data_IF_135887267713
#
_entry.id   IF_135887267713
#
_cell.length_a   1.000
_cell.length_b   1.000
_cell.length_c   1.000
_cell.angle_alpha   90.00
_cell.angle_beta   90.00
_cell.angle_gamma   90.00
#
_symmetry.space_group_name_H-M   'P 1'
#
loop_
_entity.id
_entity.type
_entity.pdbx_description
1 polymer ?
#
# COMPACT_ATOMS: atom_id res chain seq x y z
N UNK A 1 -23.88 10.00 13.40
CA UNK A 1 -23.62 9.97 12.13
C UNK A 1 -23.60 8.89 12.01
N UNK A 2 -24.36 8.22 10.29
CA UNK A 2 -24.68 7.31 9.73
C UNK A 2 -23.47 6.68 9.30
N UNK A 3 -22.31 5.62 9.08
CA UNK A 3 -21.09 5.20 9.07
C UNK A 3 -21.32 3.93 7.99
N UNK A 4 -22.69 4.31 6.97
CA UNK A 4 -22.54 3.32 6.02
C UNK A 4 -23.28 3.44 4.65
N UNK A 5 -22.22 3.25 3.84
CA UNK A 5 -22.77 3.01 2.48
C UNK A 5 -23.05 1.60 1.70
N UNK A 6 -24.59 1.54 1.40
CA UNK A 6 -25.17 0.85 0.77
C UNK A 6 -24.39 0.41 -0.68
N UNK A 7 -23.20 -0.67 -0.66
CA UNK A 7 -23.13 -1.05 -2.29
C UNK A 7 -23.32 -2.66 -2.23
N UNK A 8 -24.12 -3.28 -3.21
CA UNK A 8 -24.62 -4.11 -3.04
C UNK A 8 -24.51 -5.11 -2.26
N UNK A 9 -25.93 -4.90 -1.26
CA UNK A 9 -26.70 -5.86 -0.59
C UNK A 9 -25.98 -6.29 0.89
N UNK A 10 -24.72 -5.60 0.84
CA UNK A 10 -23.74 -5.56 2.12
C UNK A 10 -23.52 -3.69 2.96
N UNK A 11 -24.07 -4.41 4.01
CA UNK A 11 -23.76 -2.81 4.83
C UNK A 11 -22.48 -2.56 5.40
N UNK A 12 -21.98 -1.65 4.67
CA UNK A 12 -20.59 -1.57 4.77
C UNK A 12 -20.44 -0.27 5.29
N UNK A 13 -19.42 -1.07 7.02
CA UNK A 13 -18.93 0.46 7.77
C UNK A 13 -17.68 1.33 6.91
N UNK A 14 -18.19 2.29 6.86
CA UNK A 14 -17.41 3.37 6.46
C UNK A 14 -16.54 4.11 7.36
N UNK A 15 -16.82 3.59 8.52
CA UNK A 15 -15.58 3.99 9.78
C UNK A 15 -14.58 2.82 10.47
N UNK A 16 -14.77 1.39 9.49
CA UNK A 16 -13.64 0.95 9.99
C UNK A 16 -12.09 0.98 9.68
N UNK A 17 -11.66 1.50 10.84
CA UNK A 17 -10.17 2.16 10.98
C UNK A 17 -9.21 0.80 10.75
N UNK A 18 -7.90 1.31 10.05
CA UNK A 18 -6.68 0.35 10.48
C UNK A 18 -6.25 -0.33 11.68
N UNK A 19 -6.63 0.37 12.94
CA UNK A 19 -6.49 -0.64 14.05
C UNK A 19 -7.46 -1.86 14.76
N UNK A 20 -8.46 -1.78 13.51
CA UNK A 20 -9.53 -2.68 14.04
C UNK A 20 -9.51 -3.98 13.21
N UNK A 21 -8.92 -3.88 11.79
CA UNK A 21 -8.04 -5.07 11.57
C UNK A 21 -7.62 -6.23 11.92
N UNK A 22 -7.79 -7.00 11.67
CA UNK A 22 -6.94 -8.54 12.53
C UNK A 22 -5.53 -8.30 12.28
N UNK A 23 -4.22 -8.46 12.80
CA UNK A 23 -2.96 -8.83 12.91
C UNK A 23 -2.56 -9.31 11.55
N UNK A 24 -3.84 -10.93 11.32
CA UNK A 24 -2.99 -11.59 9.83
C UNK A 24 -3.95 -10.29 8.69
N UNK A 25 -4.87 -9.58 8.69
CA UNK A 25 -5.36 -9.23 7.62
C UNK A 25 -3.89 -7.99 7.23
N UNK A 26 -3.86 -7.45 9.06
CA UNK A 26 -2.20 -5.60 8.47
C UNK A 26 -1.41 -6.78 7.69
N UNK A 27 -1.07 -7.67 7.89
CA UNK A 27 0.22 -8.49 7.15
C UNK A 27 -0.21 -8.65 5.91
N UNK A 28 -1.36 -9.61 5.29
CA UNK A 28 -1.69 -9.71 4.35
C UNK A 28 -1.40 -8.37 3.43
N UNK A 29 -2.10 -6.99 3.56
CA UNK A 29 -2.40 -5.85 3.38
C UNK A 29 -0.59 -5.05 3.24
N UNK A 30 -0.14 -5.40 4.22
CA UNK A 30 1.15 -4.92 3.97
C UNK A 30 2.32 -5.77 3.15
N UNK A 31 2.05 -6.68 2.75
CA UNK A 31 2.32 -7.40 1.68
C UNK A 31 2.82 -7.03 0.21
N UNK A 32 1.19 -7.03 0.27
CA UNK A 32 0.62 -6.69 -1.14
C UNK A 32 1.18 -4.87 -1.23
N UNK A 33 1.33 -4.26 -0.67
CA UNK A 33 2.05 -2.46 -0.68
C UNK A 33 3.24 -2.77 -0.76
N UNK A 34 3.46 -3.75 -0.35
CA UNK A 34 5.61 -3.86 -0.43
C UNK A 34 5.73 -4.66 -1.43
N UNK A 35 5.30 -5.45 -1.91
CA UNK A 35 5.48 -6.40 -3.46
C UNK A 35 4.87 -5.25 -4.54
N UNK A 36 3.52 -4.69 -4.68
CA UNK A 36 3.48 -3.60 -5.60
C UNK A 36 4.54 -2.40 -5.96
N UNK A 37 4.89 -1.39 -4.28
CA UNK A 37 5.80 -0.59 -4.45
C UNK A 37 7.05 -1.13 -5.09
N UNK A 38 7.44 -2.52 -4.20
CA UNK A 38 8.64 -2.81 -4.95
C UNK A 38 9.12 -2.78 -6.02
N UNK A 39 7.88 -3.43 -6.39
CA UNK A 39 7.88 -4.37 -7.98
C UNK A 39 8.26 -2.82 -9.28
N UNK A 40 7.22 -2.22 -8.65
CA UNK A 40 7.03 -0.60 -9.48
C UNK A 40 8.52 -0.11 -9.71
N UNK A 41 8.98 0.24 -8.56
CA UNK A 41 10.39 1.00 -8.20
C UNK A 41 11.97 0.17 -8.91
N UNK A 42 11.88 -0.79 -8.43
CA UNK A 42 12.81 -1.90 -8.87
C UNK A 42 12.80 -1.78 -10.99
N UNK A 43 11.33 -1.97 -11.83
CA UNK A 43 10.98 -2.01 -12.67
C UNK A 43 11.45 -0.25 -13.16
N UNK A 44 11.03 0.48 -12.87
CA UNK A 44 11.00 1.79 -13.19
C UNK A 44 12.59 2.34 -13.06
N UNK A 45 13.10 1.85 -11.46
CA UNK A 45 14.54 2.39 -11.26
C UNK A 45 14.24 3.83 -10.76
N UNK A 46 13.04 3.78 -10.42
CA UNK A 46 12.67 5.48 -9.74
C UNK A 46 11.45 5.41 -8.62
N UNK A 47 10.74 6.56 -8.15
CA UNK A 47 9.84 6.84 -7.38
C UNK A 47 8.81 6.49 -8.08
N UNK A 48 7.60 6.25 -7.73
CA UNK A 48 6.33 6.25 -8.86
C UNK A 48 6.20 8.18 -8.09
N UNK A 49 5.21 8.44 -9.13
CA UNK A 49 4.46 9.47 -9.13
C UNK A 49 3.49 9.64 -8.41
N UNK A 50 2.24 10.91 -8.28
CA UNK A 50 0.84 10.88 -7.14
C UNK A 50 -0.12 9.88 -7.71
N UNK A 51 -0.24 10.09 -9.53
CA UNK A 51 -0.98 8.98 -10.02
C UNK A 51 -0.77 7.29 -9.96
N UNK A 52 0.77 7.35 -9.93
CA UNK A 52 1.41 5.56 -9.74
C UNK A 52 1.09 5.54 -8.84
N UNK A 53 0.99 6.39 -7.29
CA UNK A 53 0.43 5.66 -6.07
C UNK A 53 -0.66 5.14 -6.34
N UNK A 54 -1.75 6.03 -6.50
CA UNK A 54 -3.25 5.99 -6.58
C UNK A 54 -3.35 4.50 -7.51
N UNK A 55 -2.86 4.48 -8.51
CA UNK A 55 -2.80 3.04 -8.95
C UNK A 55 -2.35 1.60 -8.35
N UNK A 56 -0.77 1.75 -7.69
CA UNK A 56 -0.52 0.77 -6.84
C UNK A 56 -1.31 0.79 -5.52
N UNK A 57 -2.01 1.36 -5.27
CA UNK A 57 -3.17 1.35 -4.30
C UNK A 57 -4.78 1.03 -4.94
N UNK A 58 -5.25 1.63 -5.70
CA UNK A 58 -6.01 0.84 -6.51
C UNK A 58 -5.97 -1.00 -6.70
N UNK A 59 -4.76 -1.23 -7.35
CA UNK A 59 -4.52 -2.92 -6.91
C UNK A 59 -4.47 -3.45 -6.22
N UNK A 60 -3.76 -2.92 -5.14
CA UNK A 60 -4.22 -3.55 -3.34
C UNK A 60 -4.97 -3.20 -3.13
N UNK A 61 -6.64 -2.36 -3.34
CA UNK A 61 -7.63 -2.17 -2.91
C UNK A 61 -8.21 -3.28 -3.69
N UNK A 62 -7.92 -3.73 -4.70
CA UNK A 62 -8.63 -5.37 -5.90
C UNK A 62 -8.98 -6.61 -4.69
N UNK A 63 -7.30 -6.83 -4.31
CA UNK A 63 -7.04 -7.83 -3.43
C UNK A 63 -7.47 -7.95 -2.22
N UNK A 64 -7.32 -6.89 -1.60
CA UNK A 64 -8.29 -6.35 0.05
C UNK A 64 -10.13 -7.03 -0.36
N UNK A 65 -10.56 -6.50 -1.65
CA UNK A 65 -11.90 -6.67 -1.77
C UNK A 65 -12.21 -8.08 -2.05
N UNK A 66 -11.27 -9.15 -2.93
CA UNK A 66 -11.14 -10.74 -3.11
C UNK A 66 -11.31 -11.31 -2.27
N UNK A 67 -10.57 -10.61 -0.85
CA UNK A 67 -10.31 -11.50 0.14
C UNK A 67 -11.54 -11.07 1.34
N UNK A 68 -12.58 -10.22 1.08
CA UNK A 68 -13.41 -9.85 1.71
C UNK A 68 -13.35 -8.68 2.63
N UNK A 69 -11.88 -8.09 2.89
CA UNK A 69 -11.36 -7.70 4.17
C UNK A 69 -11.94 -5.81 3.58
N UNK A 70 -12.91 -5.72 4.56
CA UNK A 70 -13.64 -4.55 4.78
C UNK A 70 -12.50 -3.40 4.98
N UNK A 71 -11.77 -2.41 4.41
CA UNK A 71 -11.51 -1.21 5.07
C UNK A 71 -11.36 0.01 4.26
N UNK A 72 -12.04 1.32 4.32
CA UNK A 72 -11.66 2.40 3.45
C UNK A 72 -10.36 2.31 3.01
N UNK A 73 -10.44 3.21 1.58
CA UNK A 73 -9.57 3.43 0.78
C UNK A 73 -8.51 4.47 1.74
N UNK A 74 -8.54 5.50 2.02
CA UNK A 74 -8.18 6.41 3.04
C UNK A 74 -7.21 5.71 3.83
N UNK A 75 -7.70 4.99 4.75
CA UNK A 75 -6.95 4.18 5.80
C UNK A 75 -5.87 3.42 5.33
N UNK A 76 -5.76 2.51 4.05
CA UNK A 76 -4.75 1.58 3.22
C UNK A 76 -3.96 2.86 2.97
N UNK A 77 -4.61 4.40 2.22
CA UNK A 77 -3.33 5.00 1.65
C UNK A 77 -2.80 5.52 3.07
N UNK A 78 -2.87 5.86 4.14
CA UNK A 78 -2.42 6.79 5.15
C UNK A 78 -1.03 5.72 5.44
N UNK A 79 -1.81 4.45 5.70
CA UNK A 79 -0.55 3.21 6.22
C UNK A 79 0.56 3.31 5.19
N UNK A 80 0.53 3.29 3.71
CA UNK A 80 0.79 3.07 2.85
C UNK A 80 2.07 4.65 2.35
N UNK A 81 1.27 5.75 3.11
CA UNK A 81 2.37 6.90 3.26
C UNK A 81 3.27 6.48 4.35
N UNK A 82 3.26 6.39 5.14
CA UNK A 82 3.76 6.23 6.12
C UNK A 82 4.83 5.12 6.26
N UNK A 83 4.87 3.88 4.94
CA UNK A 83 5.62 3.04 4.63
C UNK A 83 6.57 3.38 3.81
N UNK A 84 6.26 4.15 2.51
CA UNK A 84 6.77 4.14 1.22
C UNK A 84 8.35 4.90 1.37
N UNK A 85 8.77 5.78 2.71
CA UNK A 85 9.70 6.31 2.51
C UNK A 85 11.03 5.23 3.28
N UNK A 86 10.07 3.93 4.14
CA UNK A 86 11.25 3.53 4.76
C UNK A 86 11.23 2.18 3.47
N UNK A 87 10.51 1.85 2.84
CA UNK A 87 10.95 1.11 1.79
C UNK A 87 11.76 1.32 0.84
N UNK A 88 11.73 2.51 0.33
CA UNK A 88 12.41 3.21 -0.45
C UNK A 88 13.64 3.35 -0.51
N UNK A 89 14.11 3.65 0.73
CA UNK A 89 15.19 3.79 1.53
C UNK A 89 16.39 2.20 1.73
N UNK A 90 15.07 1.34 1.73
CA UNK A 90 15.69 -0.45 1.69
C UNK A 90 16.26 0.00 0.24
N UNK A 91 15.85 -0.26 -0.76
CA UNK A 91 15.87 -0.49 -2.46
C UNK A 91 16.78 0.56 -2.93
N UNK A 92 17.04 1.73 -2.09
CA UNK A 92 18.29 2.60 -2.32
C UNK A 92 19.42 2.18 -1.71
N UNK A 93 19.66 1.37 -0.43
CA UNK A 93 20.60 0.80 0.12
C UNK A 93 21.20 -0.41 -0.59
N UNK A 94 20.17 -1.04 -0.97
CA UNK A 94 20.23 -2.38 -1.95
C UNK A 94 21.11 -1.84 -3.59
N UNK A 95 20.34 -1.00 -3.88
CA UNK A 95 21.40 -0.63 -5.12
C UNK A 95 22.63 -0.14 -5.04
N UNK A 96 22.75 0.88 -3.78
CA UNK A 96 24.09 1.07 -3.87
C UNK A 96 24.93 0.12 -3.21
N UNK A 97 24.79 -0.53 -2.33
CA UNK A 97 25.16 -2.28 -2.24
C UNK A 97 25.92 -2.95 -3.76
N UNK A 98 25.50 -2.89 -4.45
CA UNK A 98 25.04 -3.50 -5.59
C UNK A 98 26.07 -3.09 -6.72
N UNK A 99 26.06 -1.67 -6.87
CA UNK A 99 26.57 -0.45 -7.45
C UNK A 99 27.84 -0.34 -6.81
N UNK A 100 28.30 -1.00 -5.70
CA UNK A 100 29.98 -0.47 -5.70
C UNK A 100 29.83 0.91 -4.56
N UNK A 101 28.81 1.74 -4.38
CA UNK A 101 29.21 2.69 -3.50
C UNK A 101 29.27 4.27 -4.76
N UNK A 102 28.97 3.80 -5.91
CA UNK A 102 28.52 4.96 -6.65
C UNK A 102 27.32 5.57 -7.18
N UNK A 103 26.41 6.26 -5.92
CA UNK A 103 25.62 6.92 -6.16
C UNK A 103 25.72 8.19 -5.18
N UNK A 104 26.59 9.03 -5.48
CA UNK A 104 26.39 10.32 -5.44
C UNK A 104 25.45 11.29 -6.08
N UNK A 105 24.40 11.35 -5.48
CA UNK A 105 23.12 12.79 -5.90
C UNK A 105 24.28 14.15 -5.79
#
# INVERSE_FOLDING_TARGET
MKNHIKVNVKLLQTNKKWSHLRQKQKEHISNWLHREYTQFVRTHHRKPRKYEHDEILHEVMNQIQEREIWIPYDEVKKYYVSKIGKWFRKIESEWEIQSGGAFHV
#
